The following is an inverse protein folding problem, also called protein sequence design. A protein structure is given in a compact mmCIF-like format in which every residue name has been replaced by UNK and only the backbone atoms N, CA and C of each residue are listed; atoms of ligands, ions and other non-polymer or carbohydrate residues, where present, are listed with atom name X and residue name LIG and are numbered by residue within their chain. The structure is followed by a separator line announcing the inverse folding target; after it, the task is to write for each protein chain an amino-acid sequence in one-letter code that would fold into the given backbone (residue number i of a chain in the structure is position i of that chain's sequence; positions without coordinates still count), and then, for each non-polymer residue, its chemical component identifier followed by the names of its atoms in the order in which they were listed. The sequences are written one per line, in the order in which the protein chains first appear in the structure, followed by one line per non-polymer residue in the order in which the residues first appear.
data_IF_010861295996
#
_entry.id   IF_010861295996
#
_cell.length_a   1.000
_cell.length_b   1.000
_cell.length_c   1.000
_cell.angle_alpha   90.00
_cell.angle_beta   90.00
_cell.angle_gamma   90.00
#
_symmetry.space_group_name_H-M   'P 1'
#
loop_
_entity.id
_entity.type
_entity.pdbx_description
1 polymer ?
#
# COMPACT_ATOMS: atom_id res chain seq x y z
N UNK A 1 -39.99 -69.03 38.97
CA UNK A 1 -41.32 -68.33 38.89
C UNK A 1 -40.38 -66.77 39.03
N UNK A 2 -40.40 -66.22 37.69
CA UNK A 2 -40.62 -64.76 37.65
C UNK A 2 -39.03 -63.94 37.80
N UNK A 3 -38.62 -63.17 37.43
CA UNK A 3 -38.91 -62.62 36.33
C UNK A 3 -37.85 -61.33 36.14
N UNK A 4 -37.56 -60.51 34.43
CA UNK A 4 -36.59 -59.23 34.20
C UNK A 4 -35.07 -59.50 34.34
N UNK A 5 -34.53 -59.81 33.24
CA UNK A 5 -34.39 -58.80 32.13
C UNK A 5 -33.83 -57.47 32.17
N UNK A 6 -32.56 -57.09 32.74
CA UNK A 6 -32.19 -55.38 32.00
C UNK A 6 -30.94 -55.56 31.10
N UNK A 7 -31.22 -56.16 29.81
CA UNK A 7 -29.95 -55.82 29.06
C UNK A 7 -29.76 -54.19 28.93
N UNK A 8 -27.96 -53.83 29.67
CA UNK A 8 -27.29 -52.89 29.21
C UNK A 8 -27.09 -52.48 28.24
N UNK A 9 -28.10 -51.68 27.20
CA UNK A 9 -27.41 -51.43 25.78
C UNK A 9 -26.44 -50.12 25.86
N UNK A 10 -25.27 -50.38 25.61
CA UNK A 10 -24.62 -49.67 25.33
C UNK A 10 -24.78 -48.72 23.94
N UNK A 11 -25.41 -47.90 23.78
CA UNK A 11 -25.12 -46.73 22.51
C UNK A 11 -26.10 -45.31 22.03
N UNK A 12 -25.01 -44.46 22.95
CA UNK A 12 -25.56 -43.29 22.80
C UNK A 12 -24.91 -42.66 21.30
N UNK A 13 -25.99 -42.68 20.21
CA UNK A 13 -25.67 -42.53 19.36
C UNK A 13 -25.81 -41.06 19.00
N UNK A 14 -24.14 -40.80 18.39
CA UNK A 14 -24.03 -39.48 17.91
C UNK A 14 -25.03 -38.56 17.44
N UNK A 15 -25.88 -37.13 17.94
CA UNK A 15 -26.13 -36.20 16.63
C UNK A 15 -25.21 -34.98 17.22
N UNK A 16 -24.32 -35.15 17.44
CA UNK A 16 -23.72 -33.72 17.47
C UNK A 16 -23.71 -33.25 15.86
N UNK A 17 -25.09 -32.18 15.95
CA UNK A 17 -25.88 -31.79 14.40
C UNK A 17 -23.95 -30.89 14.25
N UNK A 18 -23.90 -31.22 13.59
CA UNK A 18 -22.99 -30.26 12.08
C UNK A 18 -23.90 -28.90 12.38
N UNK A 19 -24.40 -27.82 12.84
CA UNK A 19 -24.94 -26.60 12.78
C UNK A 19 -23.60 -26.29 11.52
N UNK A 20 -23.98 -26.53 9.92
CA UNK A 20 -22.97 -26.31 9.09
C UNK A 20 -22.90 -24.85 9.57
N UNK A 21 -21.80 -23.92 9.73
CA UNK A 21 -21.20 -22.60 9.93
C UNK A 21 -21.15 -22.36 8.69
N UNK A 22 -22.42 -20.80 8.30
CA UNK A 22 -22.35 -20.82 6.98
C UNK A 22 -20.93 -20.07 6.77
N UNK A 23 -19.80 -20.23 6.16
CA UNK A 23 -18.65 -19.86 6.72
C UNK A 23 -19.21 -18.69 5.91
N UNK A 24 -18.72 -17.26 6.49
CA UNK A 24 -18.98 -16.06 6.66
C UNK A 24 -17.53 -15.61 6.10
N UNK A 25 -16.67 -16.27 5.64
CA UNK A 25 -15.18 -15.96 4.99
C UNK A 25 -15.08 -15.68 3.56
N UNK A 26 -16.32 -14.55 3.07
CA UNK A 26 -16.46 -13.98 1.80
C UNK A 26 -16.85 -12.54 2.09
N UNK A 27 -17.00 -12.12 3.16
CA UNK A 27 -17.09 -10.34 3.42
C UNK A 27 -15.83 -10.35 2.78
N UNK A 28 -15.89 -9.48 1.55
CA UNK A 28 -15.18 -8.65 0.47
C UNK A 28 -14.45 -7.74 1.33
N UNK A 29 -13.40 -7.61 2.10
CA UNK A 29 -13.45 -6.37 3.05
C UNK A 29 -12.44 -5.64 2.28
N UNK A 30 -12.95 -4.44 1.76
CA UNK A 30 -11.55 -3.61 0.57
C UNK A 30 -10.34 -3.34 1.22
N UNK A 31 -9.07 -4.12 0.86
CA UNK A 31 -8.32 -4.05 1.68
C UNK A 31 -7.31 -2.67 1.24
N UNK A 32 -6.73 -2.38 1.58
CA UNK A 32 -5.21 -1.21 1.66
C UNK A 32 -4.89 -1.86 0.57
N UNK A 33 -4.03 -1.51 -0.54
CA UNK A 33 -3.05 -1.92 -1.32
C UNK A 33 -1.73 -1.29 -0.80
N UNK A 34 -0.80 -1.84 -0.69
CA UNK A 34 0.84 -1.09 -0.24
C UNK A 34 1.66 -0.88 -1.41
N UNK A 35 2.32 0.32 -1.09
CA UNK A 35 3.13 0.85 -1.87
C UNK A 35 4.89 1.37 -1.97
N UNK A 36 5.56 1.55 -2.32
CA UNK A 36 6.78 2.01 -2.30
C UNK A 36 6.71 3.12 -2.48
N UNK A 37 6.97 4.09 -1.66
CA UNK A 37 7.53 5.64 -2.11
C UNK A 37 9.24 5.98 -1.80
N UNK A 38 9.92 6.25 -2.71
CA UNK A 38 11.33 6.37 -2.93
C UNK A 38 11.59 7.77 -2.67
N UNK A 39 12.39 8.45 -2.01
CA UNK A 39 12.97 9.51 -1.60
C UNK A 39 14.34 9.67 -1.90
N UNK A 40 14.67 10.99 -2.77
CA UNK A 40 15.73 10.97 -2.47
C UNK A 40 15.83 12.03 -1.18
N UNK A 41 16.99 11.39 -0.15
CA UNK A 41 16.71 12.30 1.14
C UNK A 41 15.66 11.79 2.63
N UNK A 42 16.05 12.51 3.76
CA UNK A 42 15.01 12.09 4.48
C UNK A 42 14.23 12.88 4.10
N UNK A 43 12.55 12.74 4.15
CA UNK A 43 11.65 13.34 4.24
C UNK A 43 11.23 13.73 6.10
N UNK A 44 10.75 14.61 5.48
CA UNK A 44 10.33 15.27 7.20
C UNK A 44 9.05 15.08 7.53
N UNK A 45 8.48 13.75 7.86
CA UNK A 45 7.42 13.23 7.92
C UNK A 45 6.77 13.01 9.41
N UNK A 46 6.46 14.51 9.67
CA UNK A 46 5.41 13.90 11.40
C UNK A 46 4.40 13.72 11.20
N UNK A 47 3.34 13.89 10.27
CA UNK A 47 2.17 13.39 10.34
C UNK A 47 2.05 12.02 8.71
N UNK A 48 1.21 11.06 9.04
CA UNK A 48 0.93 9.94 8.44
C UNK A 48 0.43 9.71 7.50
N UNK A 49 -0.82 10.67 7.53
CA UNK A 49 -1.39 11.05 6.51
C UNK A 49 -1.01 11.02 4.91
N UNK A 50 -1.46 9.96 4.34
CA UNK A 50 -1.48 10.43 2.94
C UNK A 50 -2.52 11.42 2.55
N UNK A 51 -2.40 12.46 1.74
CA UNK A 51 -3.65 13.42 1.32
C UNK A 51 -4.09 13.71 -0.29
N UNK A 52 -4.85 13.64 -1.02
CA UNK A 52 -5.15 14.22 -2.08
C UNK A 52 -6.27 15.14 -2.15
N UNK A 53 -5.23 16.31 -1.81
CA UNK A 53 -5.97 17.68 -1.88
C UNK A 53 -6.49 17.67 -0.46
N UNK A 54 -7.91 17.54 0.04
CA UNK A 54 -8.05 17.68 1.29
C UNK A 54 -8.86 16.28 1.83
N UNK A 55 -8.04 15.68 0.96
CA UNK A 55 -8.86 13.92 1.62
C UNK A 55 -7.93 13.17 2.07
N UNK A 56 -8.32 12.32 2.90
CA UNK A 56 -6.93 11.56 3.43
C UNK A 56 -7.01 10.09 2.65
N UNK A 57 -6.34 9.20 1.50
CA UNK A 57 -6.52 8.46 0.97
C UNK A 57 -5.76 7.25 1.29
N UNK A 58 -4.97 7.49 2.46
CA UNK A 58 -4.07 6.47 3.04
C UNK A 58 -3.24 6.77 4.16
N UNK A 59 -2.33 5.76 4.64
CA UNK A 59 -1.28 6.22 6.14
C UNK A 59 0.23 5.85 5.56
N UNK A 60 1.07 6.15 6.20
CA UNK A 60 2.57 6.26 6.15
C UNK A 60 2.79 5.08 7.32
N UNK A 61 2.86 3.48 6.96
CA UNK A 61 3.51 2.58 7.51
C UNK A 61 4.59 2.63 8.40
N UNK A 62 5.28 2.68 7.21
CA UNK A 62 7.06 2.66 7.68
C UNK A 62 7.93 3.40 7.14
N UNK A 63 8.86 4.03 7.28
CA UNK A 63 10.17 5.28 6.84
C UNK A 63 11.42 4.23 7.20
N UNK A 64 11.71 3.40 6.13
CA UNK A 64 13.09 2.76 6.17
C UNK A 64 14.21 3.60 6.01
N UNK A 65 15.36 4.46 6.51
CA UNK A 65 16.40 5.00 5.76
C UNK A 65 17.55 3.77 4.71
N UNK A 66 17.45 4.47 4.01
CA UNK A 66 18.57 3.63 3.17
C UNK A 66 19.48 4.12 2.74
N UNK A 67 21.15 3.36 2.52
CA UNK A 67 21.65 4.25 2.05
C UNK A 67 22.32 5.36 2.97
N UNK A 68 22.88 6.44 2.26
CA UNK A 68 23.31 7.73 3.37
C UNK A 68 22.32 8.33 2.55
N UNK A 69 21.52 8.47 1.58
CA UNK A 69 20.52 10.01 0.73
C UNK A 69 19.41 8.55 0.57
N UNK A 70 19.26 7.87 0.61
CA UNK A 70 17.66 7.31 0.55
C UNK A 70 16.68 7.56 1.54
N UNK A 71 15.48 7.18 0.95
CA UNK A 71 14.58 6.64 2.38
C UNK A 71 13.46 5.83 1.19
N UNK A 72 12.99 4.80 1.85
CA UNK A 72 12.15 4.45 1.20
C UNK A 72 10.86 4.20 2.43
N UNK A 73 9.72 4.64 1.90
CA UNK A 73 8.75 4.58 3.13
C UNK A 73 7.23 4.04 2.10
N UNK A 74 6.99 2.86 3.33
CA UNK A 74 5.82 2.09 2.68
C UNK A 74 4.89 3.23 3.44
N UNK A 75 3.74 2.88 2.50
CA UNK A 75 2.15 3.58 2.68
C UNK A 75 1.29 1.96 2.32
N UNK A 76 0.17 2.63 3.30
CA UNK A 76 -1.09 1.93 2.48
C UNK A 76 -1.95 2.82 1.77
N UNK A 77 -2.63 2.88 0.26
CA UNK A 77 -3.76 3.52 0.16
C UNK A 77 -5.20 2.73 0.27
N UNK A 78 -6.04 3.70 0.56
CA UNK A 78 -7.08 2.78 0.69
C UNK A 78 -7.67 2.52 -0.74
N UNK A 79 -8.70 1.48 -0.67
CA UNK A 79 -8.93 0.32 -1.63
C UNK A 79 -9.23 1.68 -2.80
N UNK A 80 -10.56 2.65 -2.14
CA UNK A 80 -11.31 3.30 -3.31
C UNK A 80 -9.93 4.06 -4.26
N UNK A 81 -8.77 4.17 -3.75
CA UNK A 81 -7.89 5.88 -4.81
C UNK A 81 -6.99 4.49 -5.45
N UNK A 82 -6.95 3.16 -5.29
CA UNK A 82 -5.87 2.25 -5.80
C UNK A 82 -5.99 2.28 -7.07
N UNK A 83 -7.20 2.52 -7.92
CA UNK A 83 -6.99 2.49 -9.29
C UNK A 83 -6.71 4.25 -9.80
N UNK A 84 -6.38 5.07 -8.88
CA UNK A 84 -5.58 6.44 -9.41
C UNK A 84 -4.00 6.12 -8.88
N UNK A 85 -3.42 5.26 -8.60
CA UNK A 85 -2.13 5.21 -8.55
C UNK A 85 -1.85 4.59 -10.20
N UNK A 86 -1.01 5.58 -10.32
CA UNK A 86 -0.26 4.99 -11.63
C UNK A 86 1.29 5.46 -11.99
N UNK A 87 1.89 4.47 -12.92
CA UNK A 87 3.35 5.62 -13.13
C UNK A 87 3.77 6.75 -13.32
N UNK A 88 2.69 7.80 -13.26
CA UNK A 88 3.06 9.21 -13.12
C UNK A 88 2.41 9.73 -11.93
N UNK A 89 1.84 8.85 -11.09
CA UNK A 89 1.68 9.36 -9.53
C UNK A 89 3.21 8.96 -8.71
N UNK A 90 3.02 10.76 -8.07
CA UNK A 90 4.19 10.95 -6.96
C UNK A 90 3.77 11.56 -5.81
N UNK A 91 4.69 11.43 -4.84
CA UNK A 91 4.11 12.01 -3.42
C UNK A 91 5.16 13.35 -2.74
N UNK A 92 4.65 14.15 -2.57
CA UNK A 92 5.36 15.47 -2.17
C UNK A 92 4.86 15.42 -0.69
N UNK A 93 6.30 15.51 0.04
CA UNK A 93 6.24 16.11 1.61
C UNK A 93 5.95 17.50 2.00
N UNK A 94 4.50 18.00 2.15
CA UNK A 94 4.13 19.57 2.39
C UNK A 94 3.32 19.59 4.05
N UNK A 95 3.39 20.22 4.50
CA UNK A 95 2.99 20.73 6.00
C UNK A 95 3.00 19.48 6.60
N UNK A 96 4.22 18.77 6.84
CA UNK A 96 4.57 17.37 7.36
C UNK A 96 4.19 16.08 7.30
N UNK A 97 3.11 16.02 5.92
CA UNK A 97 2.47 14.94 5.29
C UNK A 97 2.90 14.55 3.71
N UNK A 98 2.64 13.34 3.25
CA UNK A 98 2.33 13.15 1.92
C UNK A 98 1.27 13.23 1.33
N UNK A 99 1.86 14.08 -0.02
CA UNK A 99 0.50 14.66 -0.84
C UNK A 99 0.80 13.95 -2.15
N UNK A 100 -0.52 13.25 -2.24
CA UNK A 100 -0.60 12.96 -3.92
C UNK A 100 -0.43 14.20 -4.68
N UNK A 101 0.36 13.56 -6.06
CA UNK A 101 0.49 14.69 -7.08
C UNK A 101 1.01 13.66 -8.31
N UNK A 102 0.50 14.24 -9.17
CA UNK A 102 0.87 13.62 -10.81
C UNK A 102 1.76 14.44 -11.17
N UNK A 103 2.86 13.74 -12.50
CA UNK A 103 4.06 14.40 -13.20
C UNK A 103 3.50 14.17 -14.42
N UNK A 104 2.46 14.04 -15.14
CA UNK A 104 1.46 14.05 -16.23
C UNK A 104 0.41 13.81 -16.39
N UNK A 105 -0.35 13.87 -17.64
CA UNK A 105 -1.38 13.38 -17.96
C UNK A 105 -1.62 11.87 -18.13
N UNK A 106 -0.71 11.05 -18.47
CA UNK A 106 -0.65 9.73 -18.69
C UNK A 106 -0.20 9.03 -17.91
N UNK A 107 0.04 7.44 -17.45
CA UNK A 107 0.02 6.40 -16.59
C UNK A 107 -0.19 5.36 -16.69
N UNK A 108 0.61 4.52 -16.09
CA UNK A 108 0.25 2.97 -16.62
C UNK A 108 -0.01 2.35 -14.94
N UNK A 109 -1.44 1.92 -14.91
CA UNK A 109 -1.63 1.08 -13.66
C UNK A 109 -0.55 0.59 -12.82
N UNK A 110 -0.01 0.89 -11.63
CA UNK A 110 0.68 0.24 -10.79
C UNK A 110 0.11 -1.12 -9.76
N UNK A 111 0.75 -1.80 -9.88
CA UNK A 111 0.43 -3.37 -9.19
C UNK A 111 0.92 -2.88 -7.79
N UNK A 112 0.58 -3.56 -6.75
CA UNK A 112 0.44 -3.62 -5.54
C UNK A 112 2.27 -3.81 -5.38
N UNK A 113 2.43 -3.37 -4.08
CA UNK A 113 4.36 -3.22 -4.04
C UNK A 113 5.24 -2.13 -5.23
N UNK A 114 3.99 -1.71 -5.84
CA UNK A 114 4.81 -0.76 -6.54
C UNK A 114 5.76 0.44 -6.47
N UNK A 115 6.15 0.79 -6.89
CA UNK A 115 7.37 2.16 -6.47
C UNK A 115 6.99 3.47 -7.33
N UNK A 116 6.86 4.49 -6.36
CA UNK A 116 6.36 5.48 -6.43
C UNK A 116 7.75 6.55 -5.76
N UNK A 117 7.61 7.57 -6.67
CA UNK A 117 8.83 8.50 -7.07
C UNK A 117 8.38 10.00 -5.67
N UNK A 118 8.85 10.02 -4.80
CA UNK A 118 8.67 10.96 -3.68
C UNK A 118 9.77 12.15 -3.77
N UNK A 119 9.04 13.03 -3.52
CA UNK A 119 9.99 14.39 -3.52
C UNK A 119 9.47 15.00 -1.71
N UNK A 120 10.71 15.63 -1.42
CA UNK A 120 10.79 16.16 -0.05
C UNK A 120 10.26 17.28 -0.02
N UNK A 121 10.08 18.33 -1.16
CA UNK A 121 9.60 19.58 -1.06
C UNK A 121 8.72 19.78 -2.52
N UNK A 122 7.80 20.78 -2.85
CA UNK A 122 7.02 21.22 -3.82
C UNK A 122 8.25 21.71 -5.39
N UNK A 123 9.23 22.51 -4.64
CA UNK A 123 10.54 22.93 -5.45
C UNK A 123 11.00 21.58 -5.84
N UNK A 124 11.68 20.31 -5.43
CA UNK A 124 12.31 19.79 -6.06
C UNK A 124 11.13 18.71 -6.80
N UNK A 125 10.03 18.96 -7.08
CA UNK A 125 8.71 18.29 -7.71
C UNK A 125 9.06 19.15 -9.00
N UNK A 126 9.02 20.59 -9.01
CA UNK A 126 9.15 21.67 -10.18
C UNK A 126 10.33 21.77 -10.91
N UNK A 127 11.21 21.26 -9.90
CA UNK A 127 12.75 21.04 -10.60
C UNK A 127 13.12 19.66 -11.58
N UNK A 128 12.36 18.57 -11.13
CA UNK A 128 11.94 17.44 -11.23
C UNK A 128 11.14 17.36 -12.78
N UNK A 129 9.79 18.23 -12.76
CA UNK A 129 9.27 18.14 -13.71
C UNK A 129 9.88 19.22 -15.09
N UNK A 130 10.32 20.40 -14.83
CA UNK A 130 11.20 21.42 -15.65
C UNK A 130 12.23 20.52 -16.35
N UNK A 131 13.09 18.95 -15.78
CA UNK A 131 13.98 18.55 -16.47
C UNK A 131 13.32 17.56 -16.87
N UNK A 132 12.27 16.73 -16.89
CA UNK A 132 11.59 15.75 -17.45
C UNK A 132 10.63 16.39 -18.49
N UNK A 133 10.53 17.57 -19.06
CA UNK A 133 9.59 17.80 -20.16
C UNK A 133 10.48 17.19 -21.08
N UNK A 134 12.18 16.85 -20.99
CA UNK A 134 12.74 16.58 -22.55
C UNK A 134 12.20 15.41 -22.98
N UNK A 135 12.56 14.34 -21.89
CA UNK A 135 12.21 12.93 -21.86
C UNK A 135 10.87 11.91 -21.95
N UNK A 136 10.05 12.70 -21.93
CA UNK A 136 8.51 11.83 -21.62
C UNK A 136 9.02 11.50 -19.80
N UNK A 137 7.53 12.24 -19.88
CA UNK A 137 7.54 12.41 -17.85
C UNK A 137 7.44 11.25 -16.90
N UNK A 138 6.43 10.30 -17.34
CA UNK A 138 5.96 9.10 -16.87
C UNK A 138 6.76 7.98 -16.80
N UNK A 139 7.68 8.03 -18.01
CA UNK A 139 8.63 6.48 -18.14
C UNK A 139 9.71 7.27 -17.24
N UNK A 140 10.38 8.68 -17.54
CA UNK A 140 11.30 9.01 -16.46
C UNK A 140 10.95 9.05 -15.03
N UNK A 141 9.85 9.28 -14.47
CA UNK A 141 9.41 8.68 -13.01
C UNK A 141 9.56 7.11 -12.72
N UNK A 142 9.20 6.41 -13.83
CA UNK A 142 8.83 4.91 -13.57
C UNK A 142 10.30 4.39 -12.87
N UNK A 143 11.39 5.22 -14.05
CA UNK A 143 12.88 4.81 -14.25
C UNK A 143 13.53 5.56 -13.28
N UNK A 144 13.06 6.52 -12.67
CA UNK A 144 13.78 7.08 -11.40
C UNK A 144 13.40 6.11 -10.48
N UNK A 145 12.03 6.36 -10.07
CA UNK A 145 11.58 5.55 -9.14
C UNK A 145 12.53 3.71 -8.58
N UNK A 146 12.53 2.84 -9.89
CA UNK A 146 13.05 2.00 -10.10
C UNK A 146 14.63 2.35 -9.84
N UNK A 147 15.50 3.40 -9.88
CA UNK A 147 16.49 2.94 -9.80
C UNK A 147 17.07 3.40 -8.47
N UNK A 148 16.52 4.14 -7.89
CA UNK A 148 16.32 4.54 -6.57
C UNK A 148 16.31 3.79 -5.95
N UNK A 149 15.40 2.57 -6.04
CA UNK A 149 15.00 1.61 -4.78
C UNK A 149 16.01 0.22 -5.15
N UNK A 150 16.54 0.21 -6.59
CA UNK A 150 17.65 -0.58 -6.37
C UNK A 150 18.83 0.00 -5.76
N UNK A 151 19.35 1.16 -6.13
CA UNK A 151 20.19 1.59 -4.72
C UNK A 151 20.11 1.62 -3.60
N UNK A 152 18.95 1.29 -3.16
CA UNK A 152 18.43 1.30 -1.90
C UNK A 152 18.66 -0.36 -1.38
N UNK A 153 18.19 -1.46 -2.60
CA UNK A 153 18.94 -2.52 -1.90
C UNK A 153 19.48 -3.60 -2.34
N UNK A 154 21.27 -2.74 -2.80
CA UNK A 154 21.98 -3.37 -3.19
C UNK A 154 23.38 -2.85 -1.74
N UNK A 155 23.03 -2.76 -0.71
CA UNK A 155 23.99 -2.97 0.35
C UNK A 155 23.58 -4.10 1.19
#
# INVERSE_FOLDING_TARGET
MKKNLLISLFAIMMLVGCAAKKDISQINIPQDKIYNVIFEGQPDISDKRLMSSSEQIGDVLQQTPSGSDLTVVKVSVKEAYTQTIHSNTVFVVSDGHLNYETVGDVGETLPEGGRLLGFTSKAKLIWFKTKAKVTGMSQATKEKAEQLYKNATTK
#
